data_IF_527140372966
#
_entry.id   IF_527140372966
#
_cell.length_a   1.000
_cell.length_b   1.000
_cell.length_c   1.000
_cell.angle_alpha   90.00
_cell.angle_beta   90.00
_cell.angle_gamma   90.00
#
_symmetry.space_group_name_H-M   'P 1'
#
loop_
_entity.id
_entity.type
_entity.pdbx_description
1 polymer ?
#
# COMPACT_ATOMS: atom_id res chain seq x y z
N UNK A 1 -9.75 -8.57 16.51
CA UNK A 1 -9.93 -7.15 16.60
C UNK A 1 -11.23 -7.02 16.20
N UNK A 2 -12.02 -7.65 15.80
CA UNK A 2 -13.18 -7.45 15.15
C UNK A 2 -13.59 -7.16 14.16
N UNK A 3 -15.11 -7.36 13.81
CA UNK A 3 -15.33 -6.76 12.41
C UNK A 3 -15.47 -5.69 11.96
N UNK A 4 -15.89 -4.33 12.93
CA UNK A 4 -15.41 -3.44 12.85
C UNK A 4 -14.39 -2.47 12.86
N UNK A 5 -13.31 -3.41 12.87
CA UNK A 5 -12.64 -2.63 13.36
C UNK A 5 -10.90 -3.02 11.86
N UNK A 6 -11.48 -3.97 11.55
CA UNK A 6 -10.69 -4.71 10.08
C UNK A 6 -11.06 -4.55 8.89
N UNK A 7 -10.12 -3.39 8.32
CA UNK A 7 -10.27 -3.27 6.58
C UNK A 7 -10.13 -4.46 5.77
N UNK A 8 -11.51 -4.62 4.98
CA UNK A 8 -11.74 -5.71 3.78
C UNK A 8 -11.12 -4.84 2.61
N UNK A 9 -11.64 -4.29 2.32
CA UNK A 9 -11.67 -3.05 0.75
C UNK A 9 -11.30 -1.91 0.77
N UNK A 10 -10.71 -1.26 0.19
CA UNK A 10 -10.09 0.12 0.04
C UNK A 10 -9.88 0.09 -1.58
N UNK A 11 -10.57 2.02 -1.67
CA UNK A 11 -10.58 2.26 -3.05
C UNK A 11 -9.03 1.93 -3.63
N UNK A 12 -8.89 1.89 -4.80
CA UNK A 12 -7.48 1.59 -5.70
C UNK A 12 -7.84 2.70 -7.02
N UNK A 13 -6.79 3.56 -7.28
CA UNK A 13 -6.59 4.40 -8.30
C UNK A 13 -5.69 3.08 -9.49
N UNK A 14 -6.15 3.50 -10.57
CA UNK A 14 -5.50 2.95 -12.01
C UNK A 14 -5.43 3.23 -12.52
N UNK A 15 -4.17 3.46 -12.95
CA UNK A 15 -3.31 4.41 -14.23
C UNK A 15 -3.73 4.78 -15.27
N UNK A 16 -3.97 6.09 -15.90
CA UNK A 16 -4.33 6.17 -17.71
C UNK A 16 -3.29 6.23 -18.52
N UNK A 17 -1.84 6.38 -17.83
CA UNK A 17 -0.65 5.98 -19.13
C UNK A 17 0.32 5.43 -17.96
N UNK A 18 0.59 4.45 -18.88
CA UNK A 18 1.62 3.37 -19.06
C UNK A 18 3.32 4.39 -18.61
N UNK A 19 3.41 5.39 -19.13
CA UNK A 19 4.55 6.17 -18.98
C UNK A 19 4.99 6.92 -18.00
N UNK A 20 3.61 6.86 -17.07
CA UNK A 20 3.32 7.93 -15.99
C UNK A 20 4.38 7.54 -14.79
N UNK A 21 5.17 9.04 -13.68
CA UNK A 21 6.02 7.68 -13.12
C UNK A 21 4.93 8.65 -11.89
N UNK A 22 3.73 8.78 -11.64
CA UNK A 22 3.30 8.68 -10.63
C UNK A 22 2.95 8.24 -9.85
N UNK A 23 2.33 8.19 -8.10
CA UNK A 23 2.17 6.95 -7.40
C UNK A 23 0.87 6.69 -7.72
N UNK A 24 -0.17 6.80 -8.41
CA UNK A 24 -1.12 6.51 -8.78
C UNK A 24 -1.12 5.71 -9.32
N UNK A 25 -1.45 4.55 -9.41
CA UNK A 25 -1.53 3.51 -10.42
C UNK A 25 -0.36 2.74 -10.71
N UNK A 26 1.06 3.13 -10.40
CA UNK A 26 1.95 2.75 -10.94
C UNK A 26 2.70 2.42 -9.10
N UNK A 27 3.79 1.75 -9.86
CA UNK A 27 4.79 1.26 -8.85
C UNK A 27 6.53 0.82 -8.79
N UNK A 28 7.34 0.93 -8.06
CA UNK A 28 8.34 1.38 -8.40
C UNK A 28 9.62 -0.51 -7.91
N UNK A 29 10.43 -0.46 -8.29
CA UNK A 29 10.49 -2.12 -8.07
C UNK A 29 11.69 -2.06 -6.45
N UNK A 30 11.94 -2.44 -6.15
CA UNK A 30 12.69 -2.44 -4.70
C UNK A 30 13.66 -3.69 -4.78
N UNK A 31 14.81 -3.82 -4.29
CA UNK A 31 15.81 -4.74 -4.23
C UNK A 31 15.00 -5.83 -2.89
N UNK A 32 14.95 -7.50 -3.35
CA UNK A 32 14.52 -7.88 -2.20
C UNK A 32 15.78 -8.62 -1.77
N UNK A 33 15.92 -7.84 -0.38
CA UNK A 33 16.93 -7.98 0.68
C UNK A 33 16.42 -8.51 1.99
N UNK A 34 17.17 -9.18 2.81
CA UNK A 34 16.49 -9.47 4.25
C UNK A 34 16.46 -8.13 5.10
N UNK A 35 16.84 -7.41 4.78
CA UNK A 35 15.94 -6.12 5.85
C UNK A 35 15.25 -5.27 4.88
N UNK A 36 14.31 -5.48 3.96
CA UNK A 36 13.05 -4.71 3.52
C UNK A 36 12.45 -4.27 4.49
N UNK A 37 12.42 -2.90 4.09
CA UNK A 37 11.16 -2.22 5.28
C UNK A 37 10.70 -1.06 4.17
N UNK A 38 9.20 -0.56 4.49
CA UNK A 38 8.52 0.37 4.04
C UNK A 38 9.63 0.98 3.79
N UNK A 39 10.50 2.03 4.59
CA UNK A 39 11.12 3.06 4.14
C UNK A 39 11.74 2.89 3.02
N UNK A 40 12.22 1.89 2.17
CA UNK A 40 13.10 1.62 0.83
C UNK A 40 11.62 1.83 -0.18
N UNK A 41 10.64 1.40 0.04
CA UNK A 41 9.82 2.36 -0.94
C UNK A 41 9.66 3.78 -0.95
N UNK A 42 9.35 4.08 0.66
CA UNK A 42 9.62 5.86 0.04
C UNK A 42 10.61 6.45 -0.58
N UNK A 43 11.80 6.28 -0.28
CA UNK A 43 13.25 6.33 -0.80
C UNK A 43 13.54 6.26 -2.65
N UNK A 44 12.43 5.71 -2.99
CA UNK A 44 11.94 5.79 -4.78
C UNK A 44 11.46 6.81 -5.06
N UNK A 45 10.85 7.60 -4.25
CA UNK A 45 10.14 8.86 -4.52
C UNK A 45 10.90 10.62 -4.85
N UNK A 46 10.98 11.27 -5.20
CA UNK A 46 10.68 12.49 -5.43
C UNK A 46 10.85 12.92 -4.00
N UNK A 47 11.01 14.50 -4.38
CA UNK A 47 10.97 15.50 -2.74
C UNK A 47 8.98 15.65 -2.45
N UNK A 48 8.59 16.12 -3.78
CA UNK A 48 7.37 16.09 -4.03
C UNK A 48 6.13 15.06 -3.41
N UNK A 49 7.03 13.61 -3.10
CA UNK A 49 6.70 12.46 -2.88
C UNK A 49 5.35 12.33 -3.32
N UNK A 50 5.16 12.48 -4.56
CA UNK A 50 4.02 12.22 -5.30
C UNK A 50 4.31 11.71 -6.77
N UNK A 51 6.08 11.25 -7.28
CA UNK A 51 6.57 10.98 -8.66
C UNK A 51 7.34 10.18 -7.96
N UNK A 52 7.82 8.98 -8.89
CA UNK A 52 8.93 8.06 -8.78
C UNK A 52 10.55 8.99 -9.04
N UNK A 53 11.20 8.73 -8.57
CA UNK A 53 12.56 9.62 -9.42
C UNK A 53 13.07 8.72 -10.46
N UNK A 54 13.71 9.06 -11.43
CA UNK A 54 13.82 9.16 -12.73
C UNK A 54 14.79 7.89 -12.86
N UNK A 55 15.26 6.96 -11.48
CA UNK A 55 16.28 6.70 -11.93
C UNK A 55 16.00 5.53 -10.90
N UNK A 56 14.14 5.36 -10.36
CA UNK A 56 13.59 4.01 -10.28
C UNK A 56 13.68 3.21 -11.42
N UNK A 57 13.31 2.09 -11.39
CA UNK A 57 13.14 1.01 -12.05
C UNK A 57 11.61 0.87 -11.62
N UNK A 58 10.65 1.01 -12.78
CA UNK A 58 9.13 1.05 -12.84
C UNK A 58 8.78 -0.30 -12.84
N UNK A 59 7.74 -0.76 -12.05
CA UNK A 59 7.21 -2.21 -12.57
C UNK A 59 6.42 -2.26 -13.77
N UNK A 60 6.51 -3.59 -14.35
CA UNK A 60 6.41 -3.98 -16.02
C UNK A 60 4.82 -3.37 -16.00
N UNK A 61 3.71 -3.60 -15.54
CA UNK A 61 1.99 -2.95 -15.46
C UNK A 61 1.91 -2.46 -14.26
N UNK A 62 1.12 -1.57 -14.54
CA UNK A 62 0.22 -0.42 -13.83
C UNK A 62 -0.51 -1.83 -12.81
N UNK A 63 -0.59 -0.70 -11.59
CA UNK A 63 -1.07 -1.40 -10.47
C UNK A 63 -2.80 -1.43 -10.96
N UNK A 64 -3.29 -2.79 -10.64
CA UNK A 64 -5.34 -2.78 -10.86
C UNK A 64 -5.40 -3.03 -12.59
N UNK A 65 -4.43 -2.92 -13.36
CA UNK A 65 -4.56 -3.02 -14.92
C UNK A 65 -5.18 -4.58 -15.69
N UNK A 66 -5.40 -5.33 -14.56
CA UNK A 66 -5.96 -6.99 -14.65
C UNK A 66 -7.39 -6.97 -13.46
N UNK A 67 -8.27 -6.89 -14.28
CA UNK A 67 -9.12 -7.20 -13.56
C UNK A 67 -9.53 -8.68 -13.52
N UNK A 68 -9.63 -9.33 -12.72
CA UNK A 68 -10.19 -10.44 -12.11
C UNK A 68 -8.65 -11.38 -11.92
N UNK A 69 -7.75 -10.36 -11.61
CA UNK A 69 -6.18 -11.31 -10.75
C UNK A 69 -6.25 -11.14 -9.54
N UNK A 70 -6.04 -12.03 -8.55
CA UNK A 70 -6.50 -12.16 -7.28
C UNK A 70 -5.09 -11.43 -7.04
N UNK A 71 -3.70 -11.29 -7.59
CA UNK A 71 -2.75 -11.10 -6.95
C UNK A 71 -2.47 -9.04 -6.47
N UNK A 72 -2.48 -9.08 -5.21
CA UNK A 72 -1.59 -8.36 -4.18
C UNK A 72 -1.56 -7.06 -5.44
N UNK A 73 -0.56 -7.21 -6.28
CA UNK A 73 -0.49 -6.12 -7.24
C UNK A 73 -1.51 -5.68 -8.06
N UNK A 74 -2.28 -6.56 -8.44
CA UNK A 74 -3.72 -5.90 -9.17
C UNK A 74 -5.09 -6.33 -8.21
N UNK A 75 -4.97 -6.95 -7.41
CA UNK A 75 -6.16 -6.69 -6.67
C UNK A 75 -6.19 -6.65 -5.36
N UNK A 76 -5.02 -6.74 -4.70
CA UNK A 76 -4.94 -6.42 -3.02
C UNK A 76 -4.39 -5.17 -2.52
N UNK A 77 -4.50 -4.78 -1.69
CA UNK A 77 -3.52 -3.94 -0.58
C UNK A 77 -2.90 -3.81 0.31
N UNK A 78 -2.14 -3.21 0.97
CA UNK A 78 -1.49 -3.26 2.11
C UNK A 78 -1.96 -2.12 3.35
N UNK A 79 -1.61 -2.45 4.47
CA UNK A 79 -1.77 -1.21 5.39
C UNK A 79 -0.55 -0.92 6.11
N UNK A 80 0.28 -0.89 5.45
CA UNK A 80 1.93 -1.10 5.69
C UNK A 80 2.62 0.93 5.37
N UNK A 81 1.98 1.48 4.08
CA UNK A 81 1.98 2.74 3.97
C UNK A 81 0.88 3.40 3.76
N UNK A 82 0.97 4.56 3.91
CA UNK A 82 -0.24 5.65 4.59
C UNK A 82 -1.32 5.64 3.03
N UNK A 83 -2.38 5.77 3.05
CA UNK A 83 -3.25 5.70 1.51
C UNK A 83 -2.61 6.80 0.46
N UNK A 84 -2.89 7.00 -0.40
CA UNK A 84 -2.38 7.91 -1.66
C UNK A 84 -0.42 7.98 -1.36
N UNK A 85 0.22 6.61 -1.21
CA UNK A 85 1.93 6.59 -0.63
C UNK A 85 2.23 5.73 -2.00
N UNK A 86 3.69 5.32 -1.74
CA UNK A 86 4.01 4.68 -2.64
C UNK A 86 3.73 3.32 -2.49
N UNK A 87 3.98 2.77 -3.89
CA UNK A 87 3.58 1.21 -4.27
C UNK A 87 4.99 0.36 -4.59
N UNK A 88 5.60 -0.41 -3.95
CA UNK A 88 6.62 -1.44 -4.67
C UNK A 88 6.82 -2.80 -5.06
N UNK A 89 7.08 -3.02 -5.73
CA UNK A 89 7.31 -4.41 -6.48
C UNK A 89 8.84 -4.76 -5.23
N UNK A 90 8.31 -5.97 -4.75
CA UNK A 90 9.85 -6.46 -3.84
C UNK A 90 10.74 -7.61 -5.16
N UNK A 91 11.85 -7.11 -5.22
CA UNK A 91 12.54 -8.58 -6.23
C UNK A 91 12.62 -7.94 -7.71
N UNK A 92 11.96 -8.68 -8.55
CA UNK A 92 12.27 -8.19 -10.00
C UNK A 92 11.38 -7.44 -10.67
N UNK A 93 11.36 -6.91 -11.32
CA UNK A 93 10.63 -6.18 -12.26
C UNK A 93 9.45 -7.40 -12.53
N UNK A 94 8.40 -7.53 -12.67
CA UNK A 94 8.04 -8.88 -13.35
C UNK A 94 6.20 -8.24 -13.47
N UNK A 95 5.70 -9.07 -14.53
CA UNK A 95 4.02 -9.00 -14.58
C UNK A 95 3.35 -9.66 -13.00
N UNK A 96 4.31 -10.43 -12.45
CA UNK A 96 3.64 -11.56 -11.88
C UNK A 96 4.40 -11.19 -10.36
N UNK A 97 4.35 -10.54 -9.62
CA UNK A 97 5.24 -10.53 -8.37
C UNK A 97 4.98 -11.53 -7.32
N UNK A 98 5.29 -11.62 -6.73
CA UNK A 98 5.38 -12.65 -5.52
C UNK A 98 5.02 -12.01 -4.43
N UNK A 99 5.86 -10.57 -4.20
CA UNK A 99 5.80 -9.99 -3.00
C UNK A 99 5.60 -8.35 -3.45
N UNK A 100 4.37 -7.77 -2.64
CA UNK A 100 4.58 -6.16 -3.51
C UNK A 100 4.14 -5.08 -2.05
N UNK A 101 4.60 -4.69 -1.79
CA UNK A 101 4.00 -3.55 -0.98
C UNK A 101 2.74 -2.51 -1.88
N UNK A 102 1.72 -2.73 -1.33
CA UNK A 102 0.42 -1.37 -2.23
C UNK A 102 -0.34 -0.80 -1.74
N UNK A 103 -0.24 0.56 -1.76
CA UNK A 103 -0.87 1.44 -0.78
C UNK A 103 -1.94 1.46 -1.92
N UNK A 104 -3.16 1.51 -0.34
CA UNK A 104 -4.38 2.44 -0.83
C UNK A 104 -4.25 3.41 -1.82
N UNK A 105 -5.23 3.56 -3.24
CA UNK A 105 -5.43 4.87 -3.47
C UNK A 105 -6.35 5.22 -4.56
N UNK A 106 -6.73 6.75 -3.97
CA UNK A 106 -7.30 7.46 -4.96
C UNK A 106 -7.27 8.26 -6.09
N UNK A 107 -8.45 9.15 -6.26
CA UNK A 107 -8.47 10.32 -6.83
C UNK A 107 -8.57 11.27 -6.20
N UNK A 108 -9.96 10.73 -5.11
CA UNK A 108 -10.47 11.97 -3.78
C UNK A 108 -8.91 12.69 -3.14
N UNK A 109 -9.86 13.31 -2.49
CA UNK A 109 -8.79 14.47 -1.93
C UNK A 109 -7.99 14.47 -0.92
N UNK A 110 -7.59 13.99 -0.38
CA UNK A 110 -6.69 13.92 1.03
C UNK A 110 -6.99 12.28 1.22
N UNK A 111 -7.78 11.24 0.73
CA UNK A 111 -7.65 9.67 1.32
C UNK A 111 -8.30 8.66 0.26
N UNK A 112 -8.83 8.30 0.71
CA UNK A 112 -9.32 6.92 0.07
C UNK A 112 -10.73 6.66 0.93
N UNK A 113 -11.23 5.67 0.22
CA UNK A 113 -13.03 5.03 1.33
C UNK A 113 -12.20 3.27 1.24
N UNK A 114 -12.25 3.22 2.23
CA UNK A 114 -12.63 1.85 3.13
C UNK A 114 -13.63 1.28 3.25
N UNK A 115 -14.19 0.18 3.06
CA UNK A 115 -14.92 -0.81 4.03
C UNK A 115 -14.47 -2.07 4.63
N UNK A 116 -15.07 -1.83 5.80
CA UNK A 116 -14.66 -3.01 7.21
C UNK A 116 -14.97 -3.95 7.14
N UNK A 117 -14.76 -4.97 7.70
CA UNK A 117 -16.14 -6.67 7.92
C UNK A 117 -16.99 -6.49 8.17
N UNK A 118 -17.54 -5.23 8.84
CA UNK A 118 -19.10 -5.53 9.11
C UNK A 118 -19.86 -4.81 8.28
N UNK A 119 -18.99 -4.52 6.86
CA UNK A 119 -19.82 -3.57 5.78
C UNK A 119 -19.91 -2.48 6.20
N UNK A 120 -19.27 -1.41 7.17
CA UNK A 120 -19.62 -0.12 6.91
C UNK A 120 -18.47 0.49 6.20
N UNK A 121 -18.60 1.76 5.75
CA UNK A 121 -17.92 2.14 5.04
C UNK A 121 -16.70 3.66 5.75
N UNK A 122 -15.24 4.15 5.43
CA UNK A 122 -15.01 5.04 5.97
C UNK A 122 -13.92 5.59 5.52
N UNK A 123 -14.08 7.41 5.32
CA UNK A 123 -12.87 7.93 4.88
C UNK A 123 -11.44 7.58 5.49
N UNK A 124 -10.69 7.70 4.79
CA UNK A 124 -9.58 6.96 5.46
C UNK A 124 -8.21 8.39 4.73
N UNK A 125 -8.27 9.28 5.76
CA UNK A 125 -6.86 9.89 5.45
C UNK A 125 -5.95 9.33 5.04
N UNK A 126 -5.55 9.90 4.04
CA UNK A 126 -3.45 10.32 3.53
C UNK A 126 -2.39 10.66 4.98
N UNK A 127 -2.97 11.26 5.86
CA UNK A 127 -2.07 11.32 7.12
C UNK A 127 -2.53 10.63 8.28
N UNK A 128 -3.21 9.53 8.29
CA UNK A 128 -3.97 8.51 8.96
C UNK A 128 -2.24 8.04 9.82
N UNK A 129 -2.46 7.69 11.34
CA UNK A 129 -0.74 7.34 11.64
C UNK A 129 -0.59 5.79 11.37
N UNK A 130 -0.05 5.95 10.44
CA UNK A 130 1.07 4.52 9.63
C UNK A 130 2.25 4.21 10.55
N UNK A 131 2.63 4.36 11.82
CA UNK A 131 3.79 4.63 12.06
C UNK A 131 5.22 4.99 11.71
N UNK A 132 6.42 3.56 11.67
CA UNK A 132 7.12 4.04 11.48
C UNK A 132 7.58 2.99 10.33
N UNK A 133 8.01 3.66 8.86
CA UNK A 133 8.48 3.35 7.68
C UNK A 133 9.61 2.34 7.76
N UNK A 134 10.47 2.81 8.95
CA UNK A 134 11.97 1.35 9.10
C UNK A 134 11.45 0.53 9.99
N UNK A 135 10.51 0.05 10.38
CA UNK A 135 9.68 -0.83 11.08
C UNK A 135 9.88 -1.93 10.04
N UNK A 136 10.62 -3.41 10.54
CA UNK A 136 10.39 -4.55 9.76
C UNK A 136 8.85 -5.30 9.75
N UNK A 137 8.65 -6.31 8.76
CA UNK A 137 7.63 -6.51 8.46
C UNK A 137 7.30 -7.20 9.49
N UNK A 138 6.27 -7.72 10.37
CA UNK A 138 5.38 -8.67 11.41
C UNK A 138 4.62 -9.71 10.29
N UNK A 139 4.67 -11.08 11.11
CA UNK A 139 3.52 -12.02 10.28
C UNK A 139 2.62 -11.93 11.20
N UNK A 140 3.20 -11.89 12.51
CA UNK A 140 2.01 -11.52 13.73
C UNK A 140 1.90 -11.17 14.59
N UNK A 141 1.16 -11.02 15.79
CA UNK A 141 0.98 -9.99 16.76
C UNK A 141 0.85 -8.58 16.18
N UNK A 142 1.32 -7.34 17.29
CA UNK A 142 0.69 -6.43 16.74
C UNK A 142 1.49 -5.60 15.63
N UNK A 143 0.72 -4.90 14.70
CA UNK A 143 1.44 -3.94 13.88
C UNK A 143 2.00 -2.69 13.82
N UNK A 144 3.36 -2.84 13.69
CA UNK A 144 4.45 -1.66 13.92
C UNK A 144 3.85 -0.40 13.03
N UNK A 145 2.64 -0.48 12.52
CA UNK A 145 2.37 0.66 11.05
C UNK A 145 1.20 1.21 11.56
N UNK A 146 1.00 1.39 13.21
CA UNK A 146 0.42 2.64 13.51
C UNK A 146 -1.18 2.30 13.65
N UNK A 147 -2.28 3.04 13.31
CA UNK A 147 -2.99 2.82 13.31
C UNK A 147 -3.86 2.29 12.00
N UNK A 148 -3.34 2.60 11.01
CA UNK A 148 -3.68 2.32 9.67
C UNK A 148 -2.93 0.91 9.68
N UNK A 149 -2.04 0.17 10.28
CA UNK A 149 -1.47 -0.66 10.22
C UNK A 149 -2.82 -1.94 11.46
N UNK A 150 -2.66 -1.38 12.28
CA UNK A 150 -3.74 -1.94 13.16
C UNK A 150 -5.09 -2.63 12.90
N UNK A 151 -6.03 -1.73 11.79
CA UNK A 151 -6.92 -2.18 11.25
C UNK A 151 -7.11 -3.28 10.16
N UNK A 152 -6.00 -3.16 9.71
CA UNK A 152 -5.71 -3.80 8.77
C UNK A 152 -5.06 -5.73 8.81
N UNK A 153 -5.19 -5.81 10.30
CA UNK A 153 -4.91 -7.11 10.89
C UNK A 153 -6.11 -7.49 11.66
N UNK A 154 -6.49 -8.88 11.69
CA UNK A 154 -7.29 -9.65 11.85
C UNK A 154 -7.18 -10.02 13.35
N UNK A 155 -6.36 -10.34 13.61
CA UNK A 155 -5.35 -11.13 15.02
C UNK A 155 -4.54 -10.48 15.36
N UNK A 156 -4.16 -9.32 15.60
CA UNK A 156 -3.28 -8.43 15.85
C UNK A 156 -3.05 -8.40 17.50
N UNK A 157 -4.24 -8.17 18.36
CA UNK A 157 -4.49 -8.06 19.28
C UNK A 157 -4.09 -6.17 19.54
N UNK A 158 -4.07 -5.63 18.82
CA UNK A 158 -4.49 -3.94 18.70
C UNK A 158 -5.51 -3.36 19.46
N UNK A 159 -5.42 -2.53 20.19
CA UNK A 159 -6.05 -1.38 20.91
C UNK A 159 -6.14 -0.71 19.91
N UNK A 160 -5.91 -0.16 18.98
CA UNK A 160 -5.80 1.08 17.69
C UNK A 160 -7.17 1.15 17.44
N UNK A 161 -7.86 2.73 17.07
CA UNK A 161 -8.32 2.75 16.41
C UNK A 161 -8.48 3.60 15.82
N UNK A 162 -9.55 3.69 14.16
CA UNK A 162 -10.27 5.04 13.82
C UNK A 162 -10.58 6.13 14.56
#
# INVERSE_FOLDING_TARGET
DGTSNTVIFADRAVSQNSVSRKIRGHGAVIADTASVVPQNCLDTLETDRKTYKTMATMGQYEIGCMLFDGRSWQSGFTTVLPPNSASCIIGAASAYPNAAMVSASSYHSGGVNASFCDGSVSFISETIDSGSPSSAFVVQGESPYGVWGAIGTAAGGESKRL
#
